data_IF_764734233958
#
_entry.id   IF_764734233958
#
_cell.length_a   1.000
_cell.length_b   1.000
_cell.length_c   1.000
_cell.angle_alpha   90.00
_cell.angle_beta   90.00
_cell.angle_gamma   90.00
#
_symmetry.space_group_name_H-M   'P 1'
#
loop_
_entity.id
_entity.type
_entity.pdbx_description
1 polymer ?
#
# COMPACT_ATOMS: atom_id res chain seq x y z
N UNK A 1 63.47 19.11 13.10
CA UNK A 1 64.04 19.30 12.05
C UNK A 1 65.29 18.11 11.66
N UNK A 2 64.83 16.80 10.67
CA UNK A 2 64.72 17.37 8.89
C UNK A 2 63.41 16.36 8.90
N UNK A 3 62.99 16.13 7.44
CA UNK A 3 63.24 16.09 5.54
C UNK A 3 63.33 14.19 5.58
N UNK A 4 62.82 13.84 4.70
CA UNK A 4 61.77 13.72 4.01
C UNK A 4 61.37 12.75 3.31
N UNK A 5 59.61 13.09 2.58
CA UNK A 5 59.37 12.48 1.01
C UNK A 5 60.01 11.50 0.39
N UNK A 6 58.91 10.58 0.03
CA UNK A 6 58.87 9.83 -1.23
C UNK A 6 58.43 8.82 -1.56
N UNK A 7 57.49 8.49 -2.13
CA UNK A 7 56.63 7.46 -2.49
C UNK A 7 56.90 7.81 -4.09
N UNK A 8 57.57 6.57 -4.68
CA UNK A 8 57.72 6.73 -6.56
C UNK A 8 56.57 5.68 -6.88
N UNK A 9 55.60 6.11 -7.93
CA UNK A 9 54.56 5.92 -8.79
C UNK A 9 55.03 4.65 -9.25
N UNK A 10 55.10 3.03 -9.58
CA UNK A 10 54.98 2.74 -10.58
C UNK A 10 53.93 2.63 -11.69
N UNK A 11 54.05 3.46 -13.08
CA UNK A 11 53.11 3.45 -14.05
C UNK A 11 53.72 2.49 -15.19
N UNK A 12 53.61 1.16 -15.02
CA UNK A 12 53.44 0.12 -16.08
C UNK A 12 52.54 0.41 -17.55
N UNK A 13 52.50 0.83 -18.61
CA UNK A 13 52.26 1.51 -19.82
C UNK A 13 51.67 -0.21 -20.40
N UNK A 14 50.61 -0.43 -20.60
CA UNK A 14 50.08 -1.52 -21.65
C UNK A 14 50.32 -0.73 -22.74
N UNK A 15 51.02 -0.89 -23.83
CA UNK A 15 50.97 -0.44 -25.02
C UNK A 15 50.37 -2.33 -25.89
N UNK A 16 50.45 -1.76 -26.87
CA UNK A 16 49.51 -2.63 -28.08
C UNK A 16 48.56 -3.49 -27.66
N UNK A 17 47.48 -3.37 -29.00
CA UNK A 17 47.74 -3.05 -30.25
C UNK A 17 45.90 -3.05 -31.30
N UNK A 18 45.28 -2.31 -31.37
CA UNK A 18 44.35 -2.94 -32.93
C UNK A 18 44.75 -2.40 -33.63
N UNK A 19 44.76 -3.21 -35.18
CA UNK A 19 43.29 -3.54 -35.45
C UNK A 19 42.92 -4.32 -36.41
N UNK A 20 41.92 -4.77 -37.15
CA UNK A 20 40.89 -5.13 -38.18
C UNK A 20 39.53 -4.56 -38.50
N UNK A 21 40.28 -3.68 -39.13
CA UNK A 21 39.27 -2.77 -40.49
C UNK A 21 38.63 -4.00 -41.10
N UNK A 22 37.40 -3.89 -40.91
CA UNK A 22 36.39 -4.91 -41.84
C UNK A 22 36.19 -3.73 -43.27
N UNK A 23 35.92 -4.44 -44.55
CA UNK A 23 35.85 -3.59 -45.78
C UNK A 23 34.29 -3.43 -45.80
N UNK A 24 33.99 -1.86 -45.60
CA UNK A 24 32.81 -0.69 -45.92
C UNK A 24 32.10 -1.22 -47.17
N UNK A 25 30.38 -1.78 -46.83
CA UNK A 25 29.83 -2.42 -47.99
C UNK A 25 29.46 -0.80 -48.77
N UNK A 26 29.47 -0.65 -49.97
CA UNK A 26 28.94 0.47 -50.99
C UNK A 26 27.65 0.97 -50.52
N UNK A 27 26.98 2.10 -49.97
CA UNK A 27 25.68 2.46 -49.69
C UNK A 27 25.05 2.33 -51.65
N UNK A 28 23.82 1.87 -51.33
CA UNK A 28 22.83 2.14 -52.62
C UNK A 28 22.24 3.38 -52.54
N UNK A 29 21.98 4.21 -53.49
CA UNK A 29 21.51 5.79 -53.53
C UNK A 29 20.27 5.03 -52.91
N UNK A 30 19.63 7.12 -52.60
CA UNK A 30 18.57 7.10 -51.68
C UNK A 30 17.12 6.82 -52.53
N UNK A 31 16.71 6.22 -52.07
CA UNK A 31 14.81 5.86 -52.49
C UNK A 31 14.64 7.33 -52.74
N UNK A 32 13.10 7.93 -53.70
CA UNK A 32 12.20 8.97 -53.28
C UNK A 32 11.53 8.80 -52.18
N UNK A 33 11.57 9.50 -50.98
CA UNK A 33 10.66 9.68 -50.10
C UNK A 33 9.52 9.60 -50.01
N UNK A 34 8.81 8.93 -49.88
CA UNK A 34 7.09 8.83 -50.31
C UNK A 34 6.99 9.92 -49.53
N UNK A 35 5.75 10.51 -49.46
CA UNK A 35 5.21 11.95 -49.19
C UNK A 35 4.57 11.20 -47.97
N UNK A 36 4.27 11.70 -47.06
CA UNK A 36 3.50 11.21 -45.92
C UNK A 36 2.27 12.67 -45.77
N UNK A 37 1.50 12.58 -46.36
CA UNK A 37 0.16 13.18 -46.52
C UNK A 37 0.17 13.95 -45.14
N UNK A 38 0.37 14.95 -45.78
CA UNK A 38 -0.17 16.12 -44.16
C UNK A 38 -0.45 15.90 -42.88
N UNK A 39 0.35 16.26 -41.99
CA UNK A 39 0.02 16.27 -40.61
C UNK A 39 -1.92 16.81 -40.48
N UNK A 40 -2.54 16.32 -40.40
CA UNK A 40 -3.68 16.79 -39.70
C UNK A 40 -3.97 16.47 -38.59
N UNK A 41 -3.92 17.72 -37.81
CA UNK A 41 -3.90 18.17 -36.40
C UNK A 41 -5.36 17.40 -35.66
N UNK A 42 -5.22 15.88 -35.11
CA UNK A 42 -5.87 16.29 -34.09
C UNK A 42 -5.23 16.57 -32.77
N UNK A 43 -5.73 18.03 -32.73
CA UNK A 43 -4.97 18.55 -31.60
C UNK A 43 -5.66 18.16 -30.67
N UNK A 44 -4.89 17.60 -29.55
CA UNK A 44 -5.74 16.62 -28.27
C UNK A 44 -6.02 17.74 -27.68
N UNK A 45 -7.80 17.83 -27.50
CA UNK A 45 -8.13 19.02 -26.94
C UNK A 45 -7.44 19.17 -25.72
N UNK A 46 -7.84 20.25 -25.03
CA UNK A 46 -6.68 20.92 -24.58
C UNK A 46 -8.10 20.85 -23.28
N UNK A 47 -8.08 19.70 -22.33
CA UNK A 47 -8.53 19.44 -21.47
C UNK A 47 -8.32 20.02 -20.59
N UNK A 48 -8.72 20.94 -19.82
CA UNK A 48 -8.36 21.44 -18.27
C UNK A 48 -8.44 20.23 -17.52
N UNK A 49 -7.28 20.51 -16.70
CA UNK A 49 -7.31 19.91 -15.45
C UNK A 49 -8.15 19.28 -14.38
N UNK A 50 -8.56 18.06 -14.30
CA UNK A 50 -9.80 17.26 -13.50
C UNK A 50 -10.02 17.87 -12.13
N UNK A 51 -11.06 18.51 -11.26
CA UNK A 51 -11.13 18.77 -10.55
C UNK A 51 -11.64 17.91 -9.37
N UNK A 52 -10.82 16.94 -8.19
CA UNK A 52 -10.92 16.15 -7.45
C UNK A 52 -11.67 16.62 -6.34
N UNK A 53 -12.68 16.18 -6.14
CA UNK A 53 -13.38 16.53 -4.69
C UNK A 53 -14.09 15.68 -3.64
N UNK A 54 -13.44 15.66 -2.48
CA UNK A 54 -13.67 14.57 -1.45
C UNK A 54 -14.66 14.64 -1.01
N UNK A 55 -15.66 13.73 -0.64
CA UNK A 55 -17.04 13.32 -0.91
C UNK A 55 -16.85 12.44 0.80
N UNK A 56 -16.88 13.19 2.06
CA UNK A 56 -17.08 12.68 3.53
C UNK A 56 -18.44 12.07 3.90
N UNK A 57 -18.03 10.78 3.72
CA UNK A 57 -19.84 10.03 3.69
C UNK A 57 -19.52 8.79 5.06
N UNK A 58 -20.69 8.47 5.51
CA UNK A 58 -20.94 7.65 6.81
C UNK A 58 -21.44 6.40 6.37
N UNK A 59 -20.49 5.56 7.21
CA UNK A 59 -20.87 4.04 6.74
C UNK A 59 -22.65 3.66 6.58
N UNK A 60 -23.31 4.29 7.42
CA UNK A 60 -25.58 4.06 7.44
C UNK A 60 -25.38 4.67 5.92
N UNK A 61 -24.92 5.64 5.29
CA UNK A 61 -25.07 6.80 3.88
C UNK A 61 -24.78 5.34 2.62
N UNK A 62 -23.75 5.06 3.10
CA UNK A 62 -23.11 3.48 2.20
C UNK A 62 -23.76 2.57 2.28
N UNK A 63 -24.45 2.26 3.15
CA UNK A 63 -25.05 0.68 3.45
C UNK A 63 -26.46 0.66 3.06
N UNK A 64 -27.55 2.13 3.38
CA UNK A 64 -28.95 2.52 2.86
C UNK A 64 -28.29 2.70 1.04
N UNK A 65 -27.52 3.71 1.14
CA UNK A 65 -27.30 4.19 0.15
C UNK A 65 -27.91 5.64 -0.46
N UNK A 66 -27.53 6.82 -0.70
CA UNK A 66 -27.38 7.87 -0.33
C UNK A 66 -27.56 8.68 -1.42
N UNK A 67 -28.52 9.74 -1.72
CA UNK A 67 -28.25 11.05 -2.68
C UNK A 67 -27.77 12.29 -1.79
N UNK A 68 -26.69 12.45 -2.09
CA UNK A 68 -25.86 13.77 -1.34
C UNK A 68 -25.79 15.18 -2.71
N UNK A 69 -26.29 15.92 -1.99
CA UNK A 69 -26.26 17.43 -2.65
C UNK A 69 -25.34 18.05 -1.92
N UNK A 70 -24.33 17.96 -3.15
CA UNK A 70 -22.57 18.45 -2.68
C UNK A 70 -22.68 20.45 -3.79
N UNK A 71 -22.40 21.43 -2.45
CA UNK A 71 -22.32 22.44 -3.42
C UNK A 71 -20.76 23.09 -3.56
N UNK A 72 -20.11 22.99 -5.16
CA UNK A 72 -18.69 22.84 -5.11
C UNK A 72 -18.41 24.41 -4.92
N UNK A 73 -17.60 24.87 -4.12
CA UNK A 73 -17.05 26.03 -4.27
C UNK A 73 -16.20 26.71 -5.49
N UNK A 74 -16.88 28.11 -5.69
CA UNK A 74 -16.14 28.72 -7.11
C UNK A 74 -14.38 29.05 -6.95
N UNK A 75 -13.90 28.50 -6.20
CA UNK A 75 -12.22 28.73 -5.90
C UNK A 75 -11.61 27.43 -6.25
N UNK A 76 -12.15 26.08 -6.40
CA UNK A 76 -12.17 24.66 -6.98
C UNK A 76 -12.35 24.81 -8.28
N UNK A 77 -13.04 25.35 -8.90
CA UNK A 77 -13.53 25.42 -10.39
C UNK A 77 -12.82 27.28 -10.42
N UNK A 78 -11.44 27.17 -11.37
CA UNK A 78 -11.02 28.22 -11.84
C UNK A 78 -11.81 28.98 -12.56
N UNK A 79 -11.76 29.70 -12.72
CA UNK A 79 -12.36 30.94 -12.62
C UNK A 79 -12.26 31.67 -14.13
N UNK A 80 -13.19 31.67 -15.23
CA UNK A 80 -13.23 32.12 -16.10
C UNK A 80 -14.60 33.46 -15.71
N UNK A 81 -14.26 34.96 -15.93
CA UNK A 81 -15.02 36.18 -15.61
C UNK A 81 -15.90 35.45 -15.29
N UNK A 82 -16.63 36.52 -14.19
CA UNK A 82 -18.17 37.02 -14.12
C UNK A 82 -19.06 36.00 -14.03
N UNK A 83 -19.28 34.91 -13.71
CA UNK A 83 -20.61 34.70 -12.93
C UNK A 83 -20.16 33.46 -11.81
N UNK A 84 -20.23 33.37 -10.14
CA UNK A 84 -20.21 32.41 -9.62
C UNK A 84 -21.12 31.71 -9.67
N UNK A 85 -21.67 30.72 -10.25
CA UNK A 85 -22.59 29.74 -10.35
C UNK A 85 -22.16 28.32 -9.25
N UNK A 86 -22.38 28.95 -8.08
CA UNK A 86 -22.65 27.56 -7.04
C UNK A 86 -23.75 26.55 -7.79
N UNK A 87 -23.16 25.64 -8.47
CA UNK A 87 -23.74 24.31 -9.10
C UNK A 87 -23.71 23.60 -8.01
N UNK A 88 -24.85 22.89 -7.69
CA UNK A 88 -25.37 22.43 -6.71
C UNK A 88 -25.32 20.76 -7.89
N UNK A 89 -24.40 19.86 -7.36
CA UNK A 89 -24.61 17.88 -7.69
C UNK A 89 -25.27 17.27 -6.61
N UNK A 90 -26.20 16.68 -7.75
CA UNK A 90 -26.77 15.32 -6.76
C UNK A 90 -25.71 14.61 -7.29
N UNK A 91 -25.52 14.07 -5.96
CA UNK A 91 -24.38 12.97 -6.23
C UNK A 91 -24.91 11.84 -5.72
N UNK A 92 -25.06 10.73 -6.35
CA UNK A 92 -26.03 9.05 -6.16
C UNK A 92 -24.64 8.42 -5.56
N UNK A 93 -24.98 8.04 -4.35
CA UNK A 93 -24.18 6.99 -3.99
C UNK A 93 -24.49 5.69 -4.16
N UNK A 94 -24.17 4.58 -4.52
CA UNK A 94 -24.50 3.61 -4.44
C UNK A 94 -24.81 2.50 -3.53
N UNK A 95 -25.40 1.90 -3.22
CA UNK A 95 -25.26 1.09 -1.66
C UNK A 95 -23.85 0.11 -1.83
N UNK A 96 -23.59 0.18 -0.57
CA UNK A 96 -21.81 -0.76 -0.53
C UNK A 96 -20.82 -0.22 -1.12
N UNK A 97 -20.74 0.66 -1.71
CA UNK A 97 -19.51 1.67 -2.51
C UNK A 97 -18.68 1.25 -2.07
N UNK A 98 -17.48 1.15 -2.11
CA UNK A 98 -15.91 0.87 -1.49
C UNK A 98 -15.20 2.76 -1.17
N UNK A 99 -14.90 2.62 -0.30
CA UNK A 99 -13.98 3.71 -0.08
C UNK A 99 -12.98 4.13 -1.51
N UNK A 100 -12.73 5.10 -1.44
CA UNK A 100 -12.19 5.71 -3.16
C UNK A 100 -13.28 5.63 -3.99
N UNK A 101 -14.47 5.35 -4.01
CA UNK A 101 -14.97 5.46 -5.15
C UNK A 101 -15.70 6.82 -5.68
N UNK A 102 -15.40 6.62 -7.06
CA UNK A 102 -14.94 7.67 -7.99
C UNK A 102 -16.39 7.92 -8.82
N UNK A 103 -17.00 9.32 -8.47
CA UNK A 103 -18.18 9.73 -9.54
C UNK A 103 -17.62 10.80 -10.63
N UNK A 104 -17.60 10.67 -11.69
CA UNK A 104 -17.39 12.06 -12.56
C UNK A 104 -18.49 12.38 -13.38
N UNK A 105 -18.97 13.24 -13.35
CA UNK A 105 -19.32 14.71 -14.07
C UNK A 105 -19.08 15.29 -15.17
N UNK A 106 -19.05 15.03 -16.42
CA UNK A 106 -17.75 14.90 -17.89
C UNK A 106 -18.14 16.77 -17.71
N UNK A 107 -17.99 17.60 -18.14
CA UNK A 107 -17.93 18.65 -18.75
C UNK A 107 -18.52 20.06 -17.94
N UNK A 108 -18.32 19.70 -16.27
CA UNK A 108 -18.67 20.62 -15.60
C UNK A 108 -17.92 21.83 -15.34
N UNK A 109 -16.38 21.63 -15.62
CA UNK A 109 -15.36 22.52 -14.95
C UNK A 109 -15.33 23.62 -16.25
N UNK A 110 -15.21 24.62 -16.10
CA UNK A 110 -15.13 25.75 -17.25
C UNK A 110 -13.44 25.55 -17.85
N UNK A 111 -13.58 25.28 -19.76
CA UNK A 111 -12.38 25.08 -20.37
C UNK A 111 -12.91 23.18 -20.13
N UNK A 112 -13.60 22.46 -20.18
CA UNK A 112 -13.63 21.19 -20.82
C UNK A 112 -13.21 20.31 -20.04
N UNK A 113 -13.03 20.90 -18.79
CA UNK A 113 -12.43 19.72 -17.43
C UNK A 113 -14.03 19.01 -16.74
N UNK A 114 -12.81 17.99 -16.43
CA UNK A 114 -14.28 16.69 -15.91
C UNK A 114 -14.12 16.58 -14.01
N UNK A 115 -15.44 17.20 -13.38
CA UNK A 115 -15.45 17.47 -11.75
C UNK A 115 -15.19 15.55 -11.22
N UNK A 116 -14.70 15.32 -10.56
CA UNK A 116 -14.69 13.56 -10.12
C UNK A 116 -14.81 13.80 -8.43
N UNK A 117 -15.88 13.37 -7.95
CA UNK A 117 -16.40 13.21 -6.42
C UNK A 117 -15.60 11.63 -6.04
N UNK A 118 -14.53 12.11 -4.72
CA UNK A 118 -14.14 10.71 -4.63
C UNK A 118 -14.54 10.64 -3.29
N UNK A 119 -15.49 9.10 -2.70
CA UNK A 119 -16.09 9.29 -2.24
C UNK A 119 -15.00 8.80 -0.65
N UNK A 120 -15.45 9.20 0.30
CA UNK A 120 -14.39 9.18 1.43
C UNK A 120 -14.76 8.85 2.64
N UNK A 121 -14.89 7.24 3.14
CA UNK A 121 -15.37 6.80 4.38
C UNK A 121 -15.21 7.37 5.72
N UNK A 122 -16.11 8.30 6.53
CA UNK A 122 -15.87 8.67 7.71
C UNK A 122 -15.87 7.40 8.54
N UNK A 123 -15.26 7.33 9.40
CA UNK A 123 -14.66 6.21 10.76
C UNK A 123 -15.54 6.69 11.46
N UNK A 124 -16.79 5.53 12.06
CA UNK A 124 -17.69 5.41 12.86
C UNK A 124 -17.02 5.09 14.62
N UNK A 125 -17.30 5.62 15.61
CA UNK A 125 -16.39 4.78 16.56
C UNK A 125 -17.04 2.95 16.98
N UNK A 126 -17.79 3.61 16.88
CA UNK A 126 -18.20 2.07 17.14
C UNK A 126 -18.21 1.17 15.54
N UNK A 127 -17.79 1.40 14.38
CA UNK A 127 -17.86 0.02 13.50
C UNK A 127 -16.89 0.71 12.64
N UNK A 128 -16.06 -0.32 12.32
CA UNK A 128 -14.83 -0.06 11.41
C UNK A 128 -14.95 -0.79 10.38
N UNK A 129 -14.87 -0.31 9.29
CA UNK A 129 -14.95 -1.67 7.63
C UNK A 129 -13.71 -1.49 7.32
N UNK A 130 -14.37 -3.08 6.69
CA UNK A 130 -12.53 -3.50 6.11
C UNK A 130 -13.07 -4.36 4.87
N UNK A 131 -13.02 -3.88 3.76
CA UNK A 131 -13.71 -4.52 2.73
C UNK A 131 -15.32 -4.61 2.78
N UNK A 132 -15.51 -5.53 2.93
CA UNK A 132 -16.94 -5.87 2.47
C UNK A 132 -17.23 -6.50 4.28
N UNK A 133 -16.81 -6.42 5.55
CA UNK A 133 -16.70 -6.68 6.41
C UNK A 133 -16.96 -5.65 7.06
N UNK A 134 -17.83 -6.13 8.89
CA UNK A 134 -17.58 -4.64 9.87
C UNK A 134 -17.25 -5.25 10.72
N UNK A 135 -16.39 -4.87 11.70
CA UNK A 135 -15.48 -4.88 12.69
C UNK A 135 -16.56 -4.33 13.75
N UNK A 136 -16.65 -4.56 15.35
CA UNK A 136 -16.82 -3.73 16.42
C UNK A 136 -15.86 -4.03 17.59
N UNK A 137 -15.62 -3.41 18.21
CA UNK A 137 -14.93 -3.72 19.37
C UNK A 137 -15.57 -2.67 20.65
N UNK A 138 -16.01 -4.20 21.17
CA UNK A 138 -16.42 -4.50 22.95
C UNK A 138 -15.82 -5.12 23.75
N UNK A 139 -15.85 -3.93 25.15
CA UNK A 139 -15.19 -4.30 25.94
C UNK A 139 -16.27 -4.83 26.77
N UNK A 140 -15.74 -6.84 26.97
CA UNK A 140 -16.20 -7.42 27.87
C UNK A 140 -15.40 -7.77 29.42
N UNK A 141 -15.92 -8.26 30.49
CA UNK A 141 -15.73 -8.64 31.60
C UNK A 141 -15.19 -9.80 31.46
N UNK A 142 -13.90 -10.12 32.46
CA UNK A 142 -13.47 -11.30 32.69
C UNK A 142 -14.73 -12.33 32.57
N UNK A 143 -15.63 -12.16 33.97
CA UNK A 143 -16.19 -12.86 34.14
C UNK A 143 -17.36 -13.61 33.22
N UNK A 144 -17.48 -12.78 32.02
CA UNK A 144 -18.50 -13.19 30.76
C UNK A 144 -17.50 -13.29 29.39
N UNK A 145 -15.85 -13.30 29.82
CA UNK A 145 -15.55 -14.31 28.91
C UNK A 145 -15.21 -15.83 29.04
N UNK A 146 -15.31 -15.92 30.59
CA UNK A 146 -14.57 -17.37 31.01
C UNK A 146 -16.55 -18.12 31.15
N UNK A 147 -17.66 -17.63 31.31
CA UNK A 147 -18.62 -17.93 31.87
C UNK A 147 -19.67 -18.11 30.33
N UNK A 148 -19.53 -17.51 29.25
CA UNK A 148 -19.76 -17.18 28.24
C UNK A 148 -20.58 -15.34 28.75
N UNK A 149 -20.79 -14.81 27.12
CA UNK A 149 -21.34 -13.62 27.51
C UNK A 149 -22.28 -13.84 26.29
N UNK A 150 -23.42 -12.36 26.65
CA UNK A 150 -24.07 -12.12 25.84
C UNK A 150 -24.45 -10.73 25.59
N UNK A 151 -24.20 -10.33 24.46
CA UNK A 151 -24.06 -9.06 23.72
C UNK A 151 -24.96 -8.58 23.17
N UNK A 152 -25.87 -7.79 23.23
CA UNK A 152 -26.52 -6.96 22.51
C UNK A 152 -26.00 -5.75 21.53
N UNK A 153 -26.15 -5.93 19.95
CA UNK A 153 -25.20 -4.93 19.57
C UNK A 153 -26.33 -4.33 18.24
N UNK A 154 -26.51 -2.98 18.39
CA UNK A 154 -27.26 -2.49 17.31
C UNK A 154 -26.93 -2.14 15.49
N UNK A 155 -26.99 -2.77 14.88
CA UNK A 155 -26.60 -2.89 13.70
C UNK A 155 -26.77 -1.72 13.09
N UNK A 156 -26.57 -1.38 12.02
CA UNK A 156 -26.70 -0.32 10.61
C UNK A 156 -28.28 -0.02 10.77
N UNK A 157 -28.88 -1.31 10.21
CA UNK A 157 -30.54 -1.52 10.13
C UNK A 157 -31.10 -0.89 11.12
N UNK A 158 -30.45 -0.93 12.27
CA UNK A 158 -31.21 -0.53 13.72
C UNK A 158 -31.94 -1.81 14.07
N UNK A 159 -31.05 -2.97 13.70
CA UNK A 159 -31.60 -4.09 14.10
C UNK A 159 -31.26 -4.89 15.06
N UNK A 160 -31.43 -5.33 16.06
CA UNK A 160 -30.38 -5.96 17.50
C UNK A 160 -29.91 -7.15 17.71
N UNK A 161 -29.07 -7.53 17.08
CA UNK A 161 -27.84 -8.77 17.17
C UNK A 161 -27.96 -9.40 18.74
N UNK A 162 -28.44 -10.39 18.73
CA UNK A 162 -27.92 -11.25 20.03
C UNK A 162 -26.64 -12.30 19.79
N UNK A 163 -25.33 -11.46 20.54
CA UNK A 163 -24.30 -12.52 20.00
C UNK A 163 -24.15 -13.17 21.47
N UNK A 164 -24.06 -14.45 21.14
CA UNK A 164 -24.11 -15.43 22.70
C UNK A 164 -22.95 -16.42 22.63
N UNK A 165 -21.74 -16.40 23.24
CA UNK A 165 -20.70 -17.70 23.41
C UNK A 165 -21.47 -18.62 24.00
N UNK A 166 -21.26 -19.50 24.02
CA UNK A 166 -21.65 -20.99 24.23
C UNK A 166 -20.68 -21.38 25.79
N UNK A 167 -21.53 -21.60 26.88
CA UNK A 167 -21.01 -21.29 28.35
C UNK A 167 -19.74 -22.36 28.06
N UNK A 168 -18.83 -22.25 28.62
CA UNK A 168 -17.41 -22.46 28.91
C UNK A 168 -16.59 -22.31 27.51
N UNK A 169 -16.82 -21.89 26.45
CA UNK A 169 -15.99 -21.17 24.96
C UNK A 169 -15.55 -19.98 25.72
N UNK A 170 -13.86 -20.51 26.05
CA UNK A 170 -13.13 -19.18 26.74
C UNK A 170 -12.88 -18.22 25.66
N UNK A 171 -13.26 -16.91 25.67
CA UNK A 171 -12.70 -16.39 24.83
C UNK A 171 -11.61 -15.80 24.66
N UNK A 172 -10.49 -16.17 23.95
CA UNK A 172 -9.15 -16.20 23.72
C UNK A 172 -8.79 -14.69 23.35
N UNK A 173 -7.98 -14.13 24.69
CA UNK A 173 -8.10 -12.90 24.35
C UNK A 173 -6.82 -12.50 23.21
N UNK A 174 -7.52 -11.54 22.46
CA UNK A 174 -6.78 -11.35 21.36
C UNK A 174 -5.44 -10.15 21.71
N UNK A 175 -4.36 -10.36 22.30
CA UNK A 175 -3.60 -9.26 22.10
C UNK A 175 -3.39 -8.43 20.98
N UNK A 176 -3.85 -7.07 21.13
CA UNK A 176 -3.84 -6.45 20.09
C UNK A 176 -2.40 -5.34 19.69
N UNK A 177 -1.80 -6.03 20.48
CA UNK A 177 0.21 -6.01 20.04
C UNK A 177 0.18 -6.88 18.94
N UNK A 178 1.54 -6.27 17.96
CA UNK A 178 2.03 -7.18 17.00
C UNK A 178 2.50 -8.60 17.12
N UNK A 179 1.77 -9.33 16.28
CA UNK A 179 1.48 -10.67 16.47
C UNK A 179 2.68 -11.33 17.30
N UNK A 180 2.68 -12.02 18.82
CA UNK A 180 3.92 -12.21 18.91
C UNK A 180 4.78 -13.31 18.17
N UNK A 181 6.29 -12.78 18.42
CA UNK A 181 6.90 -13.67 18.22
C UNK A 181 7.18 -14.85 18.24
N UNK A 182 7.04 -15.70 17.43
CA UNK A 182 6.47 -17.36 17.54
C UNK A 182 8.80 -17.75 17.63
N UNK A 183 8.84 -18.37 18.80
CA UNK A 183 9.70 -19.15 18.93
C UNK A 183 9.92 -20.45 18.16
N UNK A 184 10.33 -20.87 17.72
CA UNK A 184 10.01 -22.61 16.90
C UNK A 184 11.64 -23.04 17.30
N UNK A 185 11.90 -24.00 18.24
CA UNK A 185 13.33 -24.90 18.53
C UNK A 185 12.96 -26.03 17.35
N UNK A 186 14.56 -26.47 16.95
CA UNK A 186 15.06 -27.39 16.19
C UNK A 186 14.58 -27.58 15.16
N UNK A 187 14.28 -26.48 14.26
CA UNK A 187 14.39 -25.83 12.72
C UNK A 187 15.02 -25.32 12.41
N UNK A 188 15.44 -25.89 11.41
CA UNK A 188 16.36 -25.83 9.95
C UNK A 188 16.60 -24.13 9.41
N UNK A 189 17.74 -23.51 9.35
CA UNK A 189 17.56 -22.13 8.37
C UNK A 189 16.97 -21.96 7.06
N UNK A 190 15.82 -21.37 7.46
CA UNK A 190 15.13 -21.26 5.69
C UNK A 190 16.25 -21.48 4.32
N UNK A 191 15.84 -21.89 3.35
CA UNK A 191 16.74 -21.97 2.54
C UNK A 191 16.86 -20.96 1.81
N UNK A 192 17.89 -20.60 1.13
CA UNK A 192 18.24 -19.34 0.56
C UNK A 192 19.88 -18.71 1.18
N UNK A 193 20.33 -17.25 0.57
CA UNK A 193 21.13 -16.34 1.09
C UNK A 193 20.94 -15.74 2.37
N UNK A 194 22.03 -15.55 3.44
CA UNK A 194 21.99 -14.64 4.39
C UNK A 194 21.75 -13.33 4.18
N UNK A 195 20.84 -12.87 4.44
CA UNK A 195 21.01 -10.85 4.01
C UNK A 195 21.82 -10.31 5.12
N UNK A 196 22.32 -10.90 6.60
CA UNK A 196 22.91 -10.53 7.56
C UNK A 196 23.38 -11.70 8.57
N UNK A 197 23.99 -11.23 9.24
CA UNK A 197 24.96 -12.28 10.21
C UNK A 197 25.51 -11.62 11.68
N UNK A 198 24.76 -11.78 12.84
CA UNK A 198 25.09 -10.91 14.20
C UNK A 198 25.49 -12.01 14.86
N UNK A 199 26.73 -11.46 15.92
CA UNK A 199 27.00 -11.78 17.23
C UNK A 199 26.17 -11.29 18.28
N UNK A 200 25.37 -11.92 19.09
CA UNK A 200 24.25 -11.56 19.91
C UNK A 200 23.53 -12.76 20.79
N UNK A 201 23.87 -12.79 21.75
CA UNK A 201 22.78 -13.91 22.39
C UNK A 201 21.45 -13.15 22.92
N UNK A 202 21.12 -12.33 22.60
CA UNK A 202 19.97 -11.40 22.81
C UNK A 202 19.07 -11.62 22.24
N UNK A 203 17.83 -12.32 22.31
CA UNK A 203 16.91 -12.44 20.97
C UNK A 203 16.30 -11.28 21.08
N UNK A 204 15.95 -10.11 21.81
CA UNK A 204 15.46 -8.95 21.73
C UNK A 204 16.25 -8.14 20.46
N UNK A 205 17.69 -8.04 20.68
CA UNK A 205 18.44 -6.90 20.33
C UNK A 205 18.02 -7.48 18.62
N UNK A 206 17.60 -8.85 18.14
CA UNK A 206 17.63 -9.86 16.91
C UNK A 206 16.02 -9.14 16.50
N UNK A 207 15.31 -8.74 17.37
CA UNK A 207 13.94 -8.31 16.90
C UNK A 207 14.24 -6.88 16.81
N UNK A 208 14.53 -6.39 17.25
CA UNK A 208 14.65 -5.11 16.69
C UNK A 208 15.42 -4.75 15.52
N UNK A 209 16.55 -5.76 15.50
CA UNK A 209 16.98 -5.32 13.67
C UNK A 209 16.26 -6.18 12.96
N UNK A 210 15.36 -6.60 12.77
CA UNK A 210 14.12 -7.00 12.05
C UNK A 210 13.30 -6.14 11.85
N UNK A 211 12.75 -5.63 12.82
CA UNK A 211 12.06 -4.64 13.03
C UNK A 211 12.45 -3.41 11.92
N UNK A 212 13.77 -2.55 12.12
CA UNK A 212 14.19 -1.77 12.01
C UNK A 212 15.13 -2.20 9.76
N UNK A 213 15.34 -3.61 9.57
CA UNK A 213 15.33 -3.90 8.28
C UNK A 213 13.84 -4.34 7.35
N UNK A 214 12.79 -4.86 8.14
CA UNK A 214 11.66 -5.27 7.93
C UNK A 214 11.78 -6.40 7.29
N UNK A 215 12.53 -7.03 8.32
CA UNK A 215 12.78 -8.65 7.63
C UNK A 215 11.74 -9.48 8.96
N UNK A 216 11.00 -10.56 8.43
CA UNK A 216 10.23 -11.43 8.91
C UNK A 216 10.65 -12.27 10.27
N UNK A 217 11.78 -12.74 10.19
CA UNK A 217 12.50 -13.78 11.07
C UNK A 217 13.73 -13.66 11.20
N UNK A 218 14.76 -14.59 11.88
CA UNK A 218 16.10 -14.96 12.28
C UNK A 218 16.28 -16.16 12.72
N UNK A 219 17.20 -16.67 12.12
CA UNK A 219 17.74 -18.17 13.32
C UNK A 219 18.86 -17.73 13.92
N UNK A 220 18.88 -18.75 15.43
CA UNK A 220 19.67 -18.46 16.47
C UNK A 220 20.37 -19.58 16.22
N UNK A 221 21.94 -19.97 16.18
CA UNK A 221 22.49 -21.05 16.30
C UNK A 221 24.51 -20.62 16.96
N UNK A 222 24.55 -21.37 17.97
CA UNK A 222 26.24 -21.10 18.39
C UNK A 222 26.41 -19.47 18.62
N UNK A 223 25.47 -18.92 19.04
CA UNK A 223 25.44 -17.22 19.18
C UNK A 223 25.73 -16.90 18.25
N UNK A 224 25.46 -17.09 17.11
CA UNK A 224 25.11 -16.28 15.84
C UNK A 224 23.57 -16.36 15.49
N UNK A 225 23.46 -14.92 15.03
CA UNK A 225 21.43 -14.57 14.57
C UNK A 225 21.85 -14.60 13.05
N UNK A 226 21.40 -15.02 12.36
CA UNK A 226 21.25 -15.14 10.52
C UNK A 226 19.57 -14.87 10.08
N UNK A 227 19.85 -13.33 9.82
CA UNK A 227 18.81 -13.02 9.26
C UNK A 227 18.54 -12.82 7.66
N UNK A 228 17.25 -13.37 7.78
CA UNK A 228 16.94 -13.56 6.34
C UNK A 228 16.01 -12.81 5.37
N UNK A 229 15.91 -11.79 4.61
CA UNK A 229 14.94 -11.24 4.08
C UNK A 229 14.37 -11.50 2.97
N UNK A 230 13.32 -12.25 3.49
CA UNK A 230 12.30 -12.99 3.14
C UNK A 230 10.68 -12.06 4.18
N UNK A 231 9.69 -12.42 3.76
CA UNK A 231 8.02 -12.47 4.22
C UNK A 231 7.69 -13.31 5.10
N UNK A 232 6.97 -13.12 6.20
CA UNK A 232 6.87 -13.95 7.22
C UNK A 232 5.96 -15.31 6.71
N UNK A 233 5.05 -15.32 5.32
CA UNK A 233 4.04 -16.45 4.38
C UNK A 233 5.80 -17.65 4.02
N UNK A 234 6.81 -16.82 3.46
CA UNK A 234 7.53 -17.66 3.01
C UNK A 234 8.61 -18.58 3.71
N UNK A 235 8.68 -17.84 5.16
CA UNK A 235 9.31 -18.51 6.62
C UNK A 235 8.62 -19.56 6.87
N UNK A 236 7.30 -19.21 7.10
CA UNK A 236 6.58 -20.30 7.28
C UNK A 236 6.20 -21.59 6.53
N UNK A 237 6.05 -21.32 5.15
CA UNK A 237 6.20 -22.43 3.94
C UNK A 237 7.36 -23.47 4.39
N UNK A 238 8.08 -23.14 4.22
CA UNK A 238 9.85 -24.26 4.21
C UNK A 238 10.11 -24.38 5.54
N UNK A 239 9.43 -24.51 6.39
CA UNK A 239 10.06 -24.79 7.68
C UNK A 239 10.15 -26.09 7.41
N UNK A 240 10.93 -27.22 8.02
CA UNK A 240 10.96 -28.10 7.46
C UNK A 240 11.77 -28.57 9.00
N UNK A 241 11.06 -29.24 9.85
CA UNK A 241 10.50 -29.89 11.13
C UNK A 241 11.95 -30.77 11.28
N UNK A 242 12.75 -30.87 12.03
CA UNK A 242 13.64 -32.15 12.30
C UNK A 242 12.54 -32.83 12.33
N UNK A 243 12.18 -33.63 11.79
CA UNK A 243 11.40 -35.62 11.86
C UNK A 243 12.86 -36.32 12.29
N UNK A 244 12.31 -36.60 14.15
CA UNK A 244 13.23 -37.63 14.44
C UNK A 244 13.14 -38.88 14.02
#
# INVERSE_FOLDING_TARGET
>A
MECGRGIPAARVKADFVPPCTAPTPTAPSPMPSPQIPSLEMMRPDAQSADVVVPLPVSLDQIYRGATRRVRVQAGQLKRVAKKLWQDVFDVKIPCGAPDGHRVTFKDKVCGGGDVVFVLQEMEQKTWHRQGCNLFIQQSISLREALLGCELVIEHLDGRRLLVRSKPGAILAPKCNGEAPWSRFDDSDAFPGQDAGTAKTGDIESCKEICRRHGWAGFTYWEDKAYFRAQDRSMLLKHRRAHSS
#
